data_IF_597182317952
#
_entry.id   IF_597182317952
#
_cell.length_a   1.000
_cell.length_b   1.000
_cell.length_c   1.000
_cell.angle_alpha   90.00
_cell.angle_beta   90.00
_cell.angle_gamma   90.00
#
_symmetry.space_group_name_H-M   'P 1'
#
loop_
_entity.id
_entity.type
_entity.pdbx_description
1 polymer ?
#
# COMPACT_ATOMS: atom_id res chain seq x y z
N UNK A 1 -3.67 -4.26 -14.72
CA UNK A 1 -2.60 -3.45 -14.64
C UNK A 1 -1.95 -4.36 -13.34
N UNK A 2 -0.98 -5.03 -13.08
CA UNK A 2 -0.15 -5.59 -11.74
C UNK A 2 0.19 -4.31 -10.67
N UNK A 3 -0.12 -4.88 -9.97
CA UNK A 3 0.48 -3.72 -8.46
C UNK A 3 1.54 -4.78 -7.92
N UNK A 4 2.45 -4.65 -6.97
CA UNK A 4 3.18 -4.86 -6.24
C UNK A 4 3.68 -3.89 -5.34
N UNK A 5 3.25 -4.30 -3.86
CA UNK A 5 3.19 -3.56 -2.67
C UNK A 5 4.53 -4.45 -2.17
N UNK A 6 5.54 -3.54 -1.89
CA UNK A 6 6.11 -3.95 -0.51
C UNK A 6 6.04 -3.37 1.08
N UNK A 7 6.33 -4.12 1.76
CA UNK A 7 5.96 -4.00 3.19
C UNK A 7 6.79 -3.92 4.00
N UNK A 8 6.73 -3.02 5.06
CA UNK A 8 7.97 -2.98 6.28
C UNK A 8 7.31 -4.77 6.81
N UNK A 9 8.32 -4.90 7.30
CA UNK A 9 8.51 -6.18 7.87
C UNK A 9 7.24 -6.15 9.36
N UNK A 10 6.10 -6.07 9.40
CA UNK A 10 4.76 -5.78 10.73
C UNK A 10 5.44 -6.82 11.45
N UNK A 11 5.04 -6.52 12.86
CA UNK A 11 4.42 -7.25 14.02
C UNK A 11 3.12 -7.75 14.15
N UNK A 12 2.71 -9.06 14.05
CA UNK A 12 1.89 -10.02 14.05
C UNK A 12 1.21 -9.81 12.95
N UNK A 13 1.87 -9.87 11.42
CA UNK A 13 1.26 -9.94 10.62
C UNK A 13 0.78 -8.39 9.83
N UNK A 14 1.00 -7.44 10.89
CA UNK A 14 0.32 -6.41 10.49
C UNK A 14 1.27 -5.47 9.33
N UNK A 15 0.80 -5.97 7.77
CA UNK A 15 1.77 -5.27 6.58
C UNK A 15 1.38 -3.55 6.70
N UNK A 16 2.37 -2.65 6.55
CA UNK A 16 2.60 -1.64 5.88
C UNK A 16 2.71 -1.20 4.91
N UNK A 17 2.27 -0.82 4.02
CA UNK A 17 2.83 -0.36 2.82
C UNK A 17 4.00 0.61 2.84
N UNK A 18 5.52 0.62 2.05
CA UNK A 18 6.48 0.87 1.85
C UNK A 18 6.84 1.30 0.52
N UNK A 19 6.67 0.44 -0.39
CA UNK A 19 7.14 1.12 -1.54
C UNK A 19 5.94 0.02 -2.74
N UNK A 20 5.27 1.24 -3.63
CA UNK A 20 4.36 0.42 -5.11
C UNK A 20 4.91 0.01 -6.08
N UNK A 21 5.30 -1.03 -6.73
CA UNK A 21 5.72 -0.77 -8.01
C UNK A 21 4.26 -0.85 -8.80
N UNK A 22 4.45 0.32 -9.65
CA UNK A 22 3.05 -0.08 -10.91
C UNK A 22 3.72 -0.37 -12.38
N UNK A 23 3.73 -1.67 -12.44
CA UNK A 23 4.00 -2.11 -14.15
C UNK A 23 5.37 -1.79 -13.08
N UNK A 24 6.46 -0.71 -14.60
CA UNK A 24 8.03 -0.75 -13.98
C UNK A 24 8.26 0.30 -13.30
N UNK A 25 7.17 0.94 -12.79
CA UNK A 25 7.49 2.27 -11.93
C UNK A 25 7.03 2.17 -10.65
N UNK A 26 8.42 2.41 -10.24
CA UNK A 26 8.84 2.43 -8.52
C UNK A 26 8.14 3.65 -8.01
N UNK A 27 7.54 3.70 -7.03
CA UNK A 27 7.04 4.62 -6.06
C UNK A 27 6.91 4.26 -4.63
N UNK A 28 7.98 5.26 -3.45
CA UNK A 28 8.28 5.03 -2.57
C UNK A 28 6.54 5.72 -1.94
N UNK A 29 6.55 4.92 -0.84
CA UNK A 29 5.47 5.63 0.11
C UNK A 29 5.72 6.56 1.03
N UNK A 30 5.51 8.08 0.93
CA UNK A 30 6.32 9.53 1.75
C UNK A 30 5.23 9.20 2.74
N UNK A 31 4.17 8.99 3.08
CA UNK A 31 3.39 8.70 4.12
C UNK A 31 2.03 8.15 3.72
N UNK A 32 1.68 7.67 4.72
CA UNK A 32 0.26 7.21 5.22
C UNK A 32 -0.51 7.76 5.59
N UNK A 33 -1.62 8.52 4.74
CA UNK A 33 -2.70 9.28 5.26
C UNK A 33 -3.83 9.06 6.28
N UNK A 34 -4.13 7.99 5.59
CA UNK A 34 -5.41 7.18 6.65
C UNK A 34 -5.10 5.72 6.18
N UNK A 35 -5.78 4.98 6.50
CA UNK A 35 -5.89 3.59 6.78
C UNK A 35 -7.45 3.15 7.36
N UNK A 36 -8.19 2.18 7.11
CA UNK A 36 -9.39 1.57 7.08
C UNK A 36 -9.57 0.40 6.84
N UNK A 37 -10.40 -0.71 8.21
CA UNK A 37 -10.93 -1.72 7.48
C UNK A 37 -12.18 -1.94 7.25
N UNK A 38 -12.65 -2.76 6.38
CA UNK A 38 -13.80 -3.41 5.53
C UNK A 38 -13.74 -4.84 5.81
N UNK A 39 -14.81 -5.39 5.94
CA UNK A 39 -15.28 -6.96 6.03
C UNK A 39 -14.45 -7.55 5.67
N UNK A 40 -14.16 -7.57 4.18
CA UNK A 40 -12.95 -8.32 3.54
C UNK A 40 -11.52 -7.79 2.82
N UNK A 41 -11.20 -6.56 3.22
CA UNK A 41 -10.33 -5.20 2.91
C UNK A 41 -9.61 -4.70 3.52
N UNK A 42 -8.53 -4.38 2.89
CA UNK A 42 -7.58 -3.05 3.97
C UNK A 42 -7.35 -2.88 3.68
N UNK A 43 -7.31 -1.12 3.54
CA UNK A 43 -7.19 0.16 2.69
C UNK A 43 -6.31 0.64 3.18
N UNK A 44 -5.44 1.67 2.51
CA UNK A 44 -4.53 2.09 2.68
C UNK A 44 -4.55 3.31 1.83
N UNK A 45 -4.30 4.63 2.00
CA UNK A 45 -4.62 6.09 1.58
C UNK A 45 -2.65 6.27 1.42
N UNK A 46 -2.12 6.60 0.88
CA UNK A 46 -0.55 6.93 0.94
C UNK A 46 -0.59 7.77 -0.15
N UNK A 47 0.56 8.95 0.45
CA UNK A 47 1.32 9.85 -0.46
C UNK A 47 2.55 9.20 -1.20
N UNK A 48 2.69 9.07 -2.32
CA UNK A 48 4.03 8.30 -3.38
C UNK A 48 4.82 9.56 -3.37
N UNK A 49 6.23 9.84 -3.58
CA UNK A 49 7.49 9.94 -3.78
C UNK A 49 6.77 11.38 -4.92
N UNK A 50 6.03 11.01 -5.78
CA UNK A 50 5.87 11.71 -6.62
C UNK A 50 4.85 12.91 -6.38
N UNK A 51 4.18 12.86 -4.99
CA UNK A 51 3.53 13.54 -5.27
C UNK A 51 2.08 13.22 -5.10
N UNK A 52 1.83 12.45 -6.00
CA UNK A 52 0.52 11.36 -6.17
C UNK A 52 0.21 11.14 -4.73
N UNK A 53 -1.45 11.28 -4.89
CA UNK A 53 -2.12 10.17 -3.59
C UNK A 53 -2.46 8.91 -3.98
N UNK A 54 -2.34 7.67 -3.77
CA UNK A 54 -2.86 6.20 -3.92
C UNK A 54 -4.09 5.62 -3.07
N UNK A 55 -4.65 5.18 -3.52
CA UNK A 55 -5.66 4.52 -2.36
C UNK A 55 -5.27 2.50 -2.82
N UNK A 56 -4.91 2.28 -1.71
CA UNK A 56 -4.26 0.43 -2.02
C UNK A 56 -5.36 -0.39 -1.03
N UNK A 57 -5.67 -1.02 -1.65
CA UNK A 57 -6.92 -2.33 -1.24
C UNK A 57 -6.25 -3.67 -0.92
N UNK A 58 -6.00 -4.10 -0.04
CA UNK A 58 -5.39 -5.35 0.26
C UNK A 58 -6.17 -6.87 0.74
N UNK A 59 -6.13 -7.19 0.14
CA UNK A 59 -7.26 -8.47 0.42
C UNK A 59 -6.44 -9.95 0.42
N UNK A 60 -6.44 -10.62 1.90
CA UNK A 60 -5.43 -11.79 2.01
C UNK A 60 -4.08 -11.53 1.69
N UNK A 61 -3.84 -11.83 0.38
CA UNK A 61 -2.68 -12.24 0.19
C UNK A 61 -1.93 -10.62 -1.27
N UNK A 62 -3.12 -10.18 -1.20
CA UNK A 62 -3.09 -9.63 -2.67
C UNK A 62 -3.44 -7.85 -3.05
N UNK A 63 -2.62 -7.27 -3.27
CA UNK A 63 -3.15 -6.12 -3.33
C UNK A 63 -3.87 -5.13 -4.46
#
# INVERSE_FOLDING_TARGET
MEIKVECYAGYRGEETPRRIWIGNRKIEVKEIQDRWLAPTHRYFKIQGDDNSVYILRHSSDTW
#
